data_IF_818657056100
#
_entry.id   IF_818657056100
#
_cell.length_a   1.000
_cell.length_b   1.000
_cell.length_c   1.000
_cell.angle_alpha   90.00
_cell.angle_beta   90.00
_cell.angle_gamma   90.00
#
_symmetry.space_group_name_H-M   'P 1'
#
loop_
_entity.id
_entity.type
_entity.pdbx_description
1 polymer ?
#
# COMPACT_ATOMS: atom_id res chain seq x y z
N UNK A 1 -12.54 8.13 -33.09
CA UNK A 1 -13.36 6.71 -33.40
C UNK A 1 -13.30 6.08 -31.91
N UNK A 2 -11.85 6.24 -30.89
CA UNK A 2 -12.20 5.52 -29.57
C UNK A 2 -12.99 6.35 -28.71
N UNK A 3 -13.14 7.73 -28.72
CA UNK A 3 -14.06 8.57 -27.92
C UNK A 3 -15.38 8.18 -28.43
N UNK A 4 -15.44 7.51 -29.71
CA UNK A 4 -17.18 7.68 -29.50
C UNK A 4 -17.44 5.87 -29.13
N UNK A 5 -16.31 4.94 -29.16
CA UNK A 5 -16.50 3.33 -28.22
C UNK A 5 -16.35 3.79 -26.80
N UNK A 6 -15.78 4.83 -26.84
CA UNK A 6 -16.14 4.73 -24.72
C UNK A 6 -17.73 5.32 -24.41
N UNK A 7 -17.75 6.22 -25.01
CA UNK A 7 -19.05 6.93 -25.46
C UNK A 7 -20.34 5.32 -25.11
N UNK A 8 -20.43 4.81 -26.19
CA UNK A 8 -21.34 3.94 -26.46
C UNK A 8 -21.40 2.84 -25.76
N UNK A 9 -20.71 2.94 -24.66
CA UNK A 9 -20.10 1.58 -23.78
C UNK A 9 -20.73 2.63 -22.14
N UNK A 10 -21.44 3.63 -22.26
CA UNK A 10 -21.37 4.09 -20.66
C UNK A 10 -20.61 4.77 -20.04
N UNK A 11 -19.13 4.47 -20.81
CA UNK A 11 -18.17 4.40 -19.69
C UNK A 11 -17.72 5.93 -19.47
N UNK A 12 -18.83 7.05 -20.08
CA UNK A 12 -18.22 8.22 -20.67
C UNK A 12 -17.38 9.34 -19.12
N UNK A 13 -18.08 8.82 -18.64
CA UNK A 13 -18.12 10.09 -17.04
C UNK A 13 -16.56 9.77 -16.46
N UNK A 14 -16.24 8.71 -15.57
CA UNK A 14 -15.22 8.61 -14.93
C UNK A 14 -13.99 7.19 -15.44
N UNK A 15 -13.01 8.10 -16.43
CA UNK A 15 -11.69 6.68 -16.39
C UNK A 15 -10.79 7.61 -15.33
N UNK A 16 -10.65 7.32 -14.18
CA UNK A 16 -10.24 7.59 -12.99
C UNK A 16 -8.93 6.50 -12.83
N UNK A 17 -7.87 7.32 -14.08
CA UNK A 17 -6.56 6.90 -14.28
C UNK A 17 -5.36 7.07 -13.19
N UNK A 18 -5.13 6.49 -12.31
CA UNK A 18 -3.89 6.77 -11.29
C UNK A 18 -2.57 6.44 -12.08
N UNK A 19 -2.36 8.12 -12.45
CA UNK A 19 -0.74 7.69 -12.91
C UNK A 19 0.17 7.74 -11.62
N UNK A 20 0.58 6.46 -11.97
CA UNK A 20 1.75 5.84 -11.23
C UNK A 20 3.10 6.87 -11.44
N UNK A 21 3.56 7.63 -10.10
CA UNK A 21 4.44 8.36 -10.43
C UNK A 21 6.02 7.59 -9.73
N UNK A 22 6.07 6.59 -9.23
CA UNK A 22 6.89 5.67 -8.79
C UNK A 22 8.36 5.74 -10.52
N UNK A 23 7.52 5.58 -11.04
CA UNK A 23 8.71 5.85 -12.76
C UNK A 23 9.15 7.54 -12.77
N UNK A 24 8.21 8.15 -12.58
CA UNK A 24 8.55 9.15 -13.13
C UNK A 24 9.87 10.15 -12.09
N UNK A 25 10.21 9.98 -10.69
CA UNK A 25 11.32 10.65 -9.75
C UNK A 25 12.52 9.48 -10.17
N UNK A 26 12.71 8.40 -10.82
CA UNK A 26 13.76 7.91 -11.16
C UNK A 26 14.12 7.65 -12.50
N UNK A 27 13.91 8.50 -13.34
CA UNK A 27 14.17 8.74 -14.63
C UNK A 27 13.63 7.58 -15.47
N UNK A 28 12.86 6.24 -15.43
CA UNK A 28 12.33 5.24 -15.81
C UNK A 28 11.00 5.98 -16.56
N UNK A 29 11.30 7.04 -16.55
CA UNK A 29 9.36 7.37 -17.35
C UNK A 29 8.67 6.26 -17.87
N UNK A 30 9.70 5.42 -18.54
CA UNK A 30 8.78 4.73 -19.79
C UNK A 30 7.27 3.65 -19.32
N UNK A 31 7.81 3.31 -17.74
CA UNK A 31 6.94 2.45 -17.11
C UNK A 31 5.39 3.18 -17.00
N UNK A 32 5.68 4.13 -16.62
CA UNK A 32 4.30 5.10 -15.90
C UNK A 32 3.36 5.38 -17.31
N UNK A 33 4.10 5.39 -18.62
CA UNK A 33 3.21 5.76 -19.83
C UNK A 33 2.78 4.10 -20.49
N UNK A 34 3.46 3.31 -20.04
CA UNK A 34 3.27 2.31 -20.44
C UNK A 34 1.89 1.20 -19.64
N UNK A 35 2.11 1.79 -18.39
CA UNK A 35 1.27 1.37 -17.55
C UNK A 35 -0.45 2.59 -17.94
N UNK A 36 -0.31 3.36 -18.40
CA UNK A 36 -1.08 3.79 -18.81
C UNK A 36 -2.13 3.78 -20.18
N UNK A 37 -0.74 3.36 -21.09
CA UNK A 37 -1.08 2.96 -22.24
C UNK A 37 -1.84 1.53 -22.20
N UNK A 38 -1.32 0.66 -21.20
CA UNK A 38 -2.20 -0.97 -20.98
C UNK A 38 -3.86 -0.36 -20.23
N UNK A 39 -3.69 0.12 -19.44
CA UNK A 39 -4.95 0.13 -19.12
C UNK A 39 -5.80 0.68 -20.00
N UNK A 40 -5.67 1.92 -20.93
CA UNK A 40 -6.49 2.23 -22.20
C UNK A 40 -6.96 1.47 -23.03
N UNK A 41 -5.69 0.94 -23.33
CA UNK A 41 -6.24 -0.62 -24.09
C UNK A 41 -6.82 -1.92 -23.78
N UNK A 42 -6.89 -2.13 -22.48
CA UNK A 42 -7.23 -3.19 -21.83
C UNK A 42 -9.08 -2.47 -21.65
N UNK A 43 -9.30 -1.51 -21.72
CA UNK A 43 -10.51 -0.65 -20.78
C UNK A 43 -11.07 -0.56 -22.54
N UNK A 44 -10.50 -0.56 -23.62
CA UNK A 44 -11.24 -0.23 -24.86
C UNK A 44 -11.47 -2.27 -25.88
N UNK A 45 -10.16 -2.62 -25.45
CA UNK A 45 -10.32 -4.22 -26.16
C UNK A 45 -9.94 -5.13 -24.74
N UNK A 46 -11.17 -5.46 -24.53
CA UNK A 46 -11.18 -6.59 -23.01
C UNK A 46 -10.70 -7.37 -23.58
N UNK A 47 -11.02 -8.45 -24.54
CA UNK A 47 -10.71 -9.32 -25.26
C UNK A 47 -9.16 -9.07 -25.64
N UNK A 48 -8.62 -10.43 -25.00
CA UNK A 48 -6.99 -10.49 -25.10
C UNK A 48 -6.46 -11.05 -26.43
N UNK A 49 -7.56 -12.04 -26.88
CA UNK A 49 -7.54 -12.64 -28.20
C UNK A 49 -7.43 -11.58 -29.34
N UNK A 50 -8.60 -10.52 -29.17
CA UNK A 50 -8.66 -9.70 -30.33
C UNK A 50 -7.43 -8.48 -30.33
N UNK A 51 -6.70 -8.47 -31.70
CA UNK A 51 -5.30 -7.82 -32.07
C UNK A 51 -5.91 -6.23 -31.73
N UNK A 52 -5.13 -5.29 -31.29
CA UNK A 52 -5.16 -4.08 -30.95
C UNK A 52 -4.59 -3.60 -32.26
N UNK A 53 -5.62 -2.70 -32.50
CA UNK A 53 -5.57 -1.58 -33.69
C UNK A 53 -4.28 -0.50 -33.24
N UNK A 54 -4.05 -0.39 -34.44
CA UNK A 54 -2.64 0.98 -34.22
C UNK A 54 -3.17 2.40 -34.16
N UNK A 55 -4.28 2.43 -34.31
CA UNK A 55 -5.42 3.84 -34.04
C UNK A 55 -5.23 3.82 -32.42
N UNK A 56 -6.02 2.97 -31.91
CA UNK A 56 -6.11 2.48 -30.47
C UNK A 56 -5.10 2.75 -29.58
N UNK A 57 -3.32 2.03 -30.26
CA UNK A 57 -2.63 2.59 -29.82
C UNK A 57 -1.87 3.73 -29.44
N UNK A 58 -2.01 4.34 -31.11
CA UNK A 58 -1.55 5.80 -31.05
C UNK A 58 -2.57 7.12 -30.19
N UNK A 59 -3.75 6.40 -30.25
CA UNK A 59 -4.66 7.32 -28.88
C UNK A 59 -4.33 6.82 -27.83
N UNK A 60 -4.36 5.92 -27.10
CA UNK A 60 -3.70 5.68 -26.06
C UNK A 60 -2.52 6.25 -25.71
N UNK A 61 -1.39 5.75 -26.73
CA UNK A 61 0.08 7.11 -26.51
C UNK A 61 -0.12 8.15 -26.10
N UNK A 62 -1.50 9.30 -26.78
CA UNK A 62 -1.45 10.52 -26.71
C UNK A 62 -1.85 11.03 -25.52
N UNK A 63 -2.39 9.85 -24.88
CA UNK A 63 -3.66 10.29 -23.70
C UNK A 63 -2.50 10.33 -22.60
N UNK A 64 -1.56 9.24 -22.88
CA UNK A 64 -0.50 8.91 -21.65
C UNK A 64 0.44 9.88 -21.92
N UNK A 65 1.08 10.11 -22.94
CA UNK A 65 1.83 11.22 -22.85
C UNK A 65 1.38 12.79 -22.40
N UNK A 66 0.04 13.05 -22.73
CA UNK A 66 -0.27 14.13 -22.60
C UNK A 66 -0.76 14.18 -20.67
N UNK A 67 -1.16 13.35 -19.97
CA UNK A 67 -1.10 13.05 -18.41
C UNK A 67 0.79 13.16 -18.15
N UNK A 68 1.41 12.20 -18.45
CA UNK A 68 2.67 12.65 -18.15
C UNK A 68 3.27 14.37 -17.88
N UNK A 69 2.87 14.74 -19.37
CA UNK A 69 2.87 16.15 -19.15
C UNK A 69 2.27 16.95 -18.51
N UNK A 70 1.09 16.86 -17.97
CA UNK A 70 0.16 17.83 -16.57
C UNK A 70 0.89 17.19 -15.36
N UNK A 71 1.38 15.88 -15.09
CA UNK A 71 2.08 15.84 -14.18
C UNK A 71 3.12 16.40 -13.99
N UNK A 72 4.53 16.75 -15.03
CA UNK A 72 5.09 17.65 -15.24
C UNK A 72 5.52 18.85 -14.50
N UNK A 73 4.32 19.72 -15.36
CA UNK A 73 3.64 20.62 -14.75
C UNK A 73 3.20 20.99 -13.75
N UNK A 74 2.80 19.85 -13.05
CA UNK A 74 2.26 20.08 -11.66
C UNK A 74 3.39 20.02 -10.73
N UNK A 75 4.54 18.72 -10.80
CA UNK A 75 6.05 18.72 -10.17
C UNK A 75 6.79 19.68 -10.19
N UNK A 76 6.45 20.64 -10.95
CA UNK A 76 7.35 22.48 -10.69
C UNK A 76 6.43 23.35 -9.94
N UNK A 77 5.11 23.02 -10.26
CA UNK A 77 4.60 23.83 -8.93
C UNK A 77 4.46 23.35 -7.45
N UNK A 78 4.26 22.39 -7.30
CA UNK A 78 4.13 21.20 -5.86
C UNK A 78 5.77 21.12 -5.64
N UNK A 79 6.05 21.46 -4.01
CA UNK A 79 7.05 20.52 -3.44
C UNK A 79 6.88 19.59 -3.35
N UNK A 80 8.50 18.94 -3.36
CA UNK A 80 8.78 17.41 -3.86
C UNK A 80 8.34 16.63 -2.78
N UNK A 81 8.08 16.97 -1.56
CA UNK A 81 7.49 16.14 -0.57
C UNK A 81 6.24 15.85 -1.10
N UNK A 82 5.07 17.17 -1.08
CA UNK A 82 3.78 17.50 -1.58
C UNK A 82 3.55 16.69 -2.46
N UNK A 83 4.47 17.08 -3.65
CA UNK A 83 4.04 16.42 -5.20
C UNK A 83 4.31 14.55 -5.12
N UNK A 84 5.08 14.22 -4.39
CA UNK A 84 4.70 12.22 -3.66
C UNK A 84 3.48 11.67 -3.31
N UNK A 85 3.23 12.78 -2.69
CA UNK A 85 2.16 12.37 -1.67
C UNK A 85 0.65 12.92 -2.42
N UNK A 86 0.96 13.59 -3.72
CA UNK A 86 -0.20 13.54 -4.83
C UNK A 86 -0.77 12.93 -5.69
N UNK A 87 -2.26 12.43 -5.51
CA UNK A 87 -2.91 11.54 -6.82
C UNK A 87 -3.35 12.25 -7.79
N UNK A 88 -2.82 11.80 -8.87
CA UNK A 88 -3.38 12.56 -10.10
C UNK A 88 -4.70 11.74 -10.58
N UNK A 89 -5.47 12.15 -11.24
CA UNK A 89 -6.33 11.70 -11.72
C UNK A 89 -7.22 12.68 -12.83
N UNK A 90 -7.50 11.59 -14.08
CA UNK A 90 -8.13 12.59 -15.44
C UNK A 90 -9.41 12.17 -15.82
N UNK A 91 -9.91 12.62 -16.89
CA UNK A 91 -11.56 12.40 -17.19
C UNK A 91 -10.99 12.63 -18.60
N UNK A 92 -11.40 11.64 -19.27
CA UNK A 92 -11.31 12.25 -20.98
C UNK A 92 -12.46 12.52 -21.61
N UNK A 93 -12.02 13.34 -22.95
CA UNK A 93 -12.99 14.22 -23.18
C UNK A 93 -13.05 14.15 -24.72
N UNK A 94 -13.69 14.80 -25.96
CA UNK A 94 -13.73 14.42 -27.11
C UNK A 94 -12.44 14.67 -27.45
N UNK A 95 -11.85 15.77 -27.33
CA UNK A 95 -10.41 15.95 -27.57
C UNK A 95 -9.27 15.14 -27.17
N UNK A 96 -9.37 14.34 -26.29
CA UNK A 96 -8.64 14.05 -25.58
C UNK A 96 -8.83 14.41 -23.52
N UNK A 97 -7.68 14.32 -23.06
CA UNK A 97 -7.70 14.62 -21.88
C UNK A 97 -8.39 15.81 -21.21
N UNK A 98 -9.74 16.00 -21.09
CA UNK A 98 -10.21 17.22 -20.51
C UNK A 98 -10.21 17.62 -19.18
N UNK A 99 -10.70 16.44 -18.19
CA UNK A 99 -10.15 17.19 -17.34
C UNK A 99 -8.89 16.49 -16.31
N UNK A 100 -7.99 17.63 -15.45
CA UNK A 100 -6.27 16.76 -15.13
C UNK A 100 -6.73 17.30 -13.68
N UNK A 101 -6.96 16.19 -12.49
CA UNK A 101 -7.09 16.81 -11.18
C UNK A 101 -5.64 16.40 -10.11
N UNK A 102 -4.95 17.27 -9.35
CA UNK A 102 -4.71 16.67 -8.39
C UNK A 102 -4.45 16.44 -6.95
N UNK A 103 -4.65 15.61 -6.09
CA UNK A 103 -5.56 15.74 -5.36
C UNK A 103 -4.26 15.24 -4.11
N UNK A 104 -3.85 16.15 -3.36
CA UNK A 104 -3.04 15.73 -2.65
C UNK A 104 -3.40 15.08 -1.33
N UNK A 105 -2.91 13.88 -1.58
CA UNK A 105 -3.58 12.68 -0.53
C UNK A 105 -2.90 13.26 0.87
N UNK A 106 -3.87 14.11 1.85
CA UNK A 106 -3.61 14.24 2.81
C UNK A 106 -3.39 13.24 4.27
N UNK A 107 -2.02 13.02 3.69
CA UNK A 107 -1.44 12.07 5.14
C UNK A 107 -2.17 12.97 6.48
N UNK A 108 -2.76 12.24 6.86
CA UNK A 108 -3.89 12.82 8.51
C UNK A 108 -2.37 12.57 8.91
N UNK A 109 -2.29 13.81 9.96
CA UNK A 109 -0.94 13.84 10.85
C UNK A 109 -0.19 12.66 11.45
N UNK A 110 -0.46 11.23 10.52
CA UNK A 110 0.27 9.96 11.31
C UNK A 110 1.55 10.23 10.03
N UNK A 111 2.36 10.75 9.78
CA UNK A 111 3.81 10.94 9.54
C UNK A 111 4.52 9.70 10.49
N UNK A 112 5.38 9.24 10.22
CA UNK A 112 6.14 8.54 11.16
C UNK A 112 7.16 9.37 11.84
N UNK A 113 6.12 9.80 13.22
CA UNK A 113 7.08 10.48 14.00
C UNK A 113 8.41 10.13 15.10
N UNK A 114 9.09 10.72 15.40
CA UNK A 114 10.49 10.41 16.32
C UNK A 114 10.16 10.53 17.73
N UNK A 115 8.72 10.43 17.67
CA UNK A 115 7.69 10.08 19.29
C UNK A 115 7.68 8.73 19.62
N UNK A 116 7.55 7.86 20.69
CA UNK A 116 7.32 6.97 21.00
C UNK A 116 5.33 6.48 20.22
N UNK A 117 4.93 5.21 19.74
CA UNK A 117 3.53 5.21 19.79
C UNK A 117 3.65 5.07 20.82
N UNK A 118 1.78 4.98 21.31
CA UNK A 118 1.07 3.86 22.18
C UNK A 118 1.63 3.02 22.48
N UNK A 119 1.38 1.97 23.79
CA UNK A 119 1.50 0.37 23.73
C UNK A 119 0.41 -0.35 22.69
N UNK A 120 1.80 -1.34 22.02
CA UNK A 120 0.32 -2.33 20.82
C UNK A 120 0.24 -1.64 19.77
N UNK A 121 1.04 -0.32 19.46
CA UNK A 121 1.12 0.71 17.90
C UNK A 121 2.03 0.19 17.28
N UNK A 122 2.50 0.15 16.08
CA UNK A 122 3.87 -0.37 15.73
C UNK A 122 3.64 -0.16 13.74
N UNK A 123 4.79 0.82 13.43
CA UNK A 123 4.63 1.22 11.89
C UNK A 123 5.50 -0.08 11.31
N UNK A 124 4.65 -0.58 10.00
CA UNK A 124 5.17 -1.94 8.99
C UNK A 124 5.53 -1.46 8.05
N UNK A 125 6.38 -2.32 7.65
CA UNK A 125 6.13 -1.72 5.52
C UNK A 125 6.52 -3.33 5.35
N UNK A 126 5.34 -3.68 4.26
CA UNK A 126 5.29 -5.00 3.28
C UNK A 126 5.87 -4.78 2.37
N UNK A 127 7.05 -5.56 2.10
CA UNK A 127 7.39 -5.83 0.38
C UNK A 127 6.03 -6.01 -0.55
N UNK A 128 5.66 -5.36 -1.59
CA UNK A 128 4.73 -5.48 -2.22
C UNK A 128 5.18 -7.27 -2.74
N UNK A 129 4.24 -8.10 -3.54
CA UNK A 129 4.40 -9.31 -4.12
C UNK A 129 4.42 -9.35 -5.39
N UNK A 130 5.65 -9.52 -6.22
CA UNK A 130 5.99 -9.49 -7.52
C UNK A 130 5.81 -7.87 -7.82
N UNK A 131 6.81 -7.04 -8.52
CA UNK A 131 6.70 -5.62 -8.66
C UNK A 131 5.89 -4.87 -7.82
N UNK A 132 5.04 -4.87 -7.46
CA UNK A 132 3.75 -4.21 -6.50
C UNK A 132 4.91 -3.36 -5.48
N UNK A 133 5.23 -1.74 -5.27
CA UNK A 133 5.41 -0.95 -4.33
C UNK A 133 5.33 -1.58 -2.89
N UNK A 134 6.01 -1.49 -1.96
CA UNK A 134 6.17 -1.78 -0.87
C UNK A 134 4.98 -0.88 -0.42
N UNK A 135 4.15 -1.24 0.97
CA UNK A 135 3.08 -0.77 2.03
C UNK A 135 3.06 -0.54 3.12
N UNK A 136 2.92 0.84 3.41
CA UNK A 136 3.08 1.08 4.69
C UNK A 136 2.08 1.33 5.34
N UNK A 137 2.28 0.46 6.21
CA UNK A 137 0.87 0.17 7.09
C UNK A 137 1.46 0.40 8.91
N UNK A 138 0.14 0.62 9.95
CA UNK A 138 -0.03 0.41 10.93
C UNK A 138 -0.67 -0.65 11.51
N UNK A 139 -0.05 -1.57 12.23
CA UNK A 139 -0.79 -2.40 13.08
C UNK A 139 -1.39 -1.49 14.56
N UNK A 140 -2.35 -1.96 15.11
CA UNK A 140 -2.71 -1.44 15.83
C UNK A 140 -3.50 -2.43 17.30
N UNK A 141 -2.94 -2.83 18.30
CA UNK A 141 -3.18 -3.85 19.06
C UNK A 141 -3.78 -3.32 20.47
N UNK A 142 -4.80 -3.48 20.98
CA UNK A 142 -5.76 -3.70 22.07
C UNK A 142 -5.52 -5.09 22.94
N UNK A 143 -5.24 -4.70 24.27
CA UNK A 143 -5.38 -6.07 25.44
C UNK A 143 -6.87 -5.65 26.06
N UNK A 144 -7.38 -6.51 26.50
CA UNK A 144 -8.57 -6.97 27.22
C UNK A 144 -8.55 -8.31 27.91
N UNK A 145 -9.44 -8.34 28.97
CA UNK A 145 -9.98 -9.45 29.57
C UNK A 145 -10.47 -10.45 28.80
N UNK A 146 -9.73 -11.82 28.40
CA UNK A 146 -10.05 -12.54 27.89
C UNK A 146 -8.92 -13.85 27.46
N UNK A 147 -9.15 -14.25 26.17
CA UNK A 147 -8.12 -15.08 25.47
C UNK A 147 -8.32 -15.28 24.17
N UNK A 148 -6.91 -15.37 23.53
CA UNK A 148 -6.77 -15.20 21.91
C UNK A 148 -6.77 -14.03 21.17
N UNK A 149 -7.00 -14.14 19.88
CA UNK A 149 -6.75 -12.79 18.96
C UNK A 149 -7.56 -12.48 18.06
N UNK A 150 -8.13 -11.90 18.13
CA UNK A 150 -9.09 -11.14 17.08
C UNK A 150 -8.56 -9.99 16.36
N UNK A 151 -9.09 -9.91 14.77
CA UNK A 151 -8.46 -9.52 13.85
C UNK A 151 -10.32 -8.79 13.73
N UNK A 152 -9.63 -7.20 13.84
CA UNK A 152 -11.10 -6.52 13.11
C UNK A 152 -11.80 -5.65 12.22
N UNK A 153 -10.24 -6.45 11.30
CA UNK A 153 -10.66 -5.80 9.91
C UNK A 153 -11.31 -6.65 9.20
N UNK A 154 -12.63 -6.69 8.83
CA UNK A 154 -13.29 -7.50 8.09
C UNK A 154 -13.95 -6.45 6.32
N UNK A 155 -13.23 -7.75 5.80
CA UNK A 155 -13.14 -8.55 5.60
C UNK A 155 -11.15 -8.77 5.24
N UNK A 156 -10.74 -9.46 6.53
CA UNK A 156 -9.08 -9.06 6.13
C UNK A 156 -8.45 -10.07 5.23
N UNK A 157 -7.41 -9.29 4.81
CA UNK A 157 -7.06 -10.40 3.69
C UNK A 157 -6.13 -11.55 4.41
N UNK A 158 -5.93 -12.37 3.38
CA UNK A 158 -5.37 -13.56 3.89
C UNK A 158 -4.18 -13.85 4.27
N UNK A 159 -3.23 -13.11 3.48
CA UNK A 159 -1.58 -12.82 4.27
C UNK A 159 -1.94 -12.21 5.34
N UNK A 160 -2.39 -11.19 5.94
CA UNK A 160 -2.21 -10.99 6.99
C UNK A 160 -3.34 -11.37 8.41
N UNK A 161 -4.24 -12.19 7.59
CA UNK A 161 -4.95 -13.26 8.78
C UNK A 161 -3.36 -14.35 9.52
N UNK A 162 -2.36 -15.08 7.91
CA UNK A 162 -1.66 -15.61 8.61
C UNK A 162 -0.43 -15.18 9.18
N UNK A 163 -0.32 -13.84 8.93
CA UNK A 163 0.46 -13.12 10.33
C UNK A 163 0.27 -12.94 11.33
N UNK A 164 -0.81 -12.89 11.99
CA UNK A 164 -1.64 -12.62 12.80
C UNK A 164 -2.18 -14.14 13.51
N UNK A 165 -2.24 -15.00 13.12
CA UNK A 165 -2.00 -16.67 13.43
C UNK A 165 -0.57 -16.89 14.28
N UNK A 166 0.54 -16.77 13.23
CA UNK A 166 1.51 -16.95 12.94
C UNK A 166 2.35 -16.79 14.10
N UNK A 167 1.92 -14.53 14.45
CA UNK A 167 2.46 -14.31 15.51
C UNK A 167 1.75 -14.58 17.27
N UNK A 168 0.43 -15.03 17.04
CA UNK A 168 -0.13 -15.54 17.73
C UNK A 168 0.49 -16.56 18.62
N UNK A 169 0.66 -18.17 17.34
CA UNK A 169 1.17 -19.14 17.96
C UNK A 169 2.59 -19.16 18.04
N UNK A 170 3.63 -18.15 17.93
CA UNK A 170 5.02 -17.49 18.64
C UNK A 170 5.09 -17.01 19.72
N UNK A 171 4.11 -15.88 19.86
CA UNK A 171 3.43 -15.57 21.38
C UNK A 171 3.45 -16.18 22.47
N UNK A 172 2.64 -17.32 22.33
CA UNK A 172 2.29 -18.60 22.60
C UNK A 172 3.37 -19.60 23.47
N UNK A 173 3.94 -20.07 22.30
CA UNK A 173 5.04 -20.84 22.14
C UNK A 173 6.12 -20.69 23.43
N UNK A 174 6.39 -19.04 23.08
CA UNK A 174 7.83 -18.66 23.92
C UNK A 174 7.29 -17.45 24.86
N UNK A 175 6.23 -17.18 25.39
CA UNK A 175 5.65 -16.50 26.53
C UNK A 175 6.19 -16.34 27.29
N UNK A 176 6.96 -17.23 28.57
CA UNK A 176 8.11 -16.97 28.73
C UNK A 176 9.26 -16.27 28.68
N UNK A 177 9.43 -16.55 27.46
CA UNK A 177 11.06 -15.42 26.77
C UNK A 177 10.53 -14.01 26.26
N UNK A 178 9.54 -14.10 25.48
CA UNK A 178 8.87 -12.69 25.32
C UNK A 178 8.25 -11.56 26.35
N UNK A 179 7.44 -12.59 27.25
CA UNK A 179 6.82 -11.75 28.00
C UNK A 179 7.23 -11.56 29.76
N UNK A 180 8.15 -12.84 29.42
CA UNK A 180 8.23 -13.02 30.79
C UNK A 180 7.48 -13.42 32.11
N UNK A 181 7.00 -12.61 32.89
CA UNK A 181 6.15 -13.76 34.03
C UNK A 181 4.33 -12.93 33.73
N UNK A 182 4.32 -12.94 32.38
CA UNK A 182 2.60 -12.36 32.12
C UNK A 182 2.45 -13.21 31.25
N UNK A 183 1.53 -14.43 31.42
CA UNK A 183 0.70 -15.34 30.39
C UNK A 183 -0.39 -14.26 29.01
N UNK A 184 0.40 -14.96 28.19
CA UNK A 184 -0.42 -13.98 26.69
C UNK A 184 -1.68 -15.10 27.05
N UNK A 185 -2.04 -16.16 27.55
CA UNK A 185 -3.52 -17.04 27.37
C UNK A 185 -4.24 -16.30 27.95
N UNK A 186 -3.86 -15.65 28.82
CA UNK A 186 -5.17 -14.69 29.80
C UNK A 186 -5.69 -13.29 29.39
N UNK A 187 -4.59 -13.03 28.23
CA UNK A 187 -5.99 -11.70 27.46
C UNK A 187 -6.30 -11.93 26.51
N UNK A 188 -6.99 -11.70 25.84
CA UNK A 188 -7.44 -11.23 24.79
C UNK A 188 -6.86 -10.16 23.99
N UNK A 189 -6.51 -10.12 22.80
CA UNK A 189 -6.02 -9.08 21.93
C UNK A 189 -7.19 -9.01 21.06
N UNK A 190 -7.07 -7.58 20.38
CA UNK A 190 -8.40 -7.05 19.24
C UNK A 190 -6.60 -6.75 18.24
N UNK A 191 -6.52 -7.05 17.30
CA UNK A 191 -5.50 -6.60 16.12
C UNK A 191 -6.28 -5.97 15.20
N UNK A 192 -5.80 -4.93 14.79
CA UNK A 192 -6.08 -3.67 13.90
C UNK A 192 -5.44 -3.66 12.31
N UNK A 193 -5.19 -3.56 11.27
CA UNK A 193 -4.48 -3.45 10.29
C UNK A 193 -4.85 -2.28 9.82
N UNK A 194 -4.27 -1.10 9.72
CA UNK A 194 -4.54 0.28 8.91
C UNK A 194 -3.66 0.59 7.80
N UNK A 195 -4.36 0.72 6.64
CA UNK A 195 -3.07 0.50 5.73
C UNK A 195 -3.07 2.14 5.13
N UNK A 196 -2.01 3.19 5.03
CA UNK A 196 -1.52 4.51 4.73
C UNK A 196 -1.05 4.66 2.76
N UNK A 197 -1.24 3.93 2.51
CA UNK A 197 -1.37 3.75 0.85
C UNK A 197 -2.03 3.10 0.31
N UNK A 198 -2.21 3.00 -1.13
CA UNK A 198 -3.83 2.21 -1.61
C UNK A 198 -3.36 1.36 -2.50
N UNK A 199 -2.48 0.45 -1.55
CA UNK A 199 -2.06 -1.06 -1.61
C UNK A 199 -3.03 -1.94 -0.67
N UNK A 200 -4.03 -2.70 -1.57
CA UNK A 200 -4.96 -3.49 -1.10
C UNK A 200 -5.32 -4.90 -0.61
N UNK A 201 -3.68 -5.47 -1.28
CA UNK A 201 -2.64 -6.24 -1.28
C UNK A 201 -2.34 -6.91 -0.13
N UNK A 202 -3.05 -7.25 0.57
CA UNK A 202 -2.87 -8.12 2.00
C UNK A 202 -1.29 -7.74 2.63
N UNK A 203 -1.09 -7.34 3.63
CA UNK A 203 0.80 -7.65 4.06
C UNK A 203 0.49 -8.86 5.13
N UNK A 204 2.24 -9.52 4.60
CA UNK A 204 2.61 -10.65 5.54
C UNK A 204 3.95 -9.39 6.69
N UNK A 205 3.08 -9.26 7.63
CA UNK A 205 3.78 -8.20 8.88
C UNK A 205 4.03 -9.20 9.89
N UNK A 206 4.35 -10.55 10.07
CA UNK A 206 4.07 -11.25 10.99
C UNK A 206 5.11 -10.72 12.06
N UNK A 207 6.12 -10.26 12.17
CA UNK A 207 7.08 -9.75 13.06
C UNK A 207 6.57 -8.38 13.98
N UNK A 208 6.01 -7.50 13.01
CA UNK A 208 5.27 -6.35 13.44
C UNK A 208 4.46 -6.49 14.17
N UNK A 209 3.27 -7.93 13.88
CA UNK A 209 2.41 -7.97 14.64
C UNK A 209 2.84 -8.87 15.93
N UNK A 210 3.87 -9.08 16.07
CA UNK A 210 4.37 -10.22 16.93
C UNK A 210 5.23 -8.82 18.26
N UNK A 211 5.69 -7.78 17.81
CA UNK A 211 5.67 -6.78 18.53
C UNK A 211 4.97 -6.07 18.76
N UNK A 212 3.41 -5.68 17.96
CA UNK A 212 2.16 -5.25 19.00
C UNK A 212 1.86 -5.82 19.60
N UNK A 213 1.69 -6.98 19.87
CA UNK A 213 1.26 -8.45 21.04
C UNK A 213 2.00 -8.25 22.33
N UNK A 214 3.42 -8.46 21.84
CA UNK A 214 4.27 -7.99 22.92
C UNK A 214 4.09 -6.74 23.78
N UNK A 215 4.66 -5.53 22.73
CA UNK A 215 3.90 -4.57 23.36
C UNK A 215 2.60 -3.58 24.12
N UNK A 216 1.58 -4.79 23.47
CA UNK A 216 0.15 -4.25 24.08
C UNK A 216 0.03 -5.33 25.41
N UNK A 217 0.63 -6.66 25.73
CA UNK A 217 0.89 -7.45 26.78
C UNK A 217 1.39 -6.61 27.95
N UNK A 218 2.74 -6.25 27.50
CA UNK A 218 3.68 -5.66 28.81
C UNK A 218 3.77 -4.13 28.96
N UNK A 219 2.65 -3.31 28.20
CA UNK A 219 2.37 -2.11 28.55
C UNK A 219 3.10 -1.06 28.14
N UNK A 220 4.24 -1.40 26.93
CA UNK A 220 5.00 -0.56 26.87
C UNK A 220 5.89 -0.09 25.31
N UNK A 221 5.57 1.04 25.17
CA UNK A 221 5.76 1.86 24.04
C UNK A 221 7.27 0.97 23.30
N UNK A 222 7.15 1.08 21.76
CA UNK A 222 8.02 1.19 21.27
C UNK A 222 8.98 2.08 20.82
N UNK A 223 10.29 1.62 20.31
CA UNK A 223 11.05 3.22 20.07
C UNK A 223 10.20 3.82 18.94
N UNK A 224 10.34 5.42 19.36
CA UNK A 224 9.64 6.11 18.13
C UNK A 224 10.86 6.27 17.07
N UNK A 225 9.81 6.49 16.14
CA UNK A 225 10.95 6.34 14.41
C UNK A 225 10.98 4.48 14.56
N UNK A 226 10.36 3.46 14.96
CA UNK A 226 10.83 2.42 14.70
C UNK A 226 9.55 1.95 13.02
N UNK A 227 10.13 1.37 12.27
CA UNK A 227 9.95 1.00 11.64
C UNK A 227 9.95 -0.94 11.38
N UNK A 228 8.78 -1.69 11.19
CA UNK A 228 9.44 -3.23 11.01
C UNK A 228 9.30 -3.89 9.81
N UNK A 229 9.76 -4.63 9.18
CA UNK A 229 9.59 -5.44 8.54
C UNK A 229 9.86 -6.91 8.03
N UNK A 230 9.22 -7.87 7.46
CA UNK A 230 9.42 -9.01 7.97
C UNK A 230 8.09 -9.93 8.33
N UNK A 231 8.06 -10.46 7.65
CA UNK A 231 7.17 -12.12 7.40
C UNK A 231 7.54 -13.15 8.40
N UNK A 232 6.97 -13.58 9.35
CA UNK A 232 6.84 -14.49 10.51
C UNK A 232 6.37 -15.96 10.46
N UNK A 233 7.32 -16.90 10.21
CA UNK A 233 6.70 -18.36 10.16
C UNK A 233 6.68 -19.34 11.14
N UNK A 234 5.75 -20.13 11.73
CA UNK A 234 4.80 -20.98 12.71
C UNK A 234 6.32 -21.34 13.30
N UNK A 235 7.26 -21.63 12.77
CA UNK A 235 8.40 -21.89 13.63
C UNK A 235 9.40 -20.95 14.36
N UNK A 236 8.93 -19.41 14.43
CA UNK A 236 9.43 -18.39 13.93
C UNK A 236 10.53 -17.94 14.05
N UNK A 237 11.08 -18.38 12.68
CA UNK A 237 11.81 -17.78 11.80
C UNK A 237 11.26 -16.62 10.64
N UNK A 238 12.02 -15.65 10.75
CA UNK A 238 12.05 -14.53 10.20
C UNK A 238 12.18 -14.93 8.52
N UNK A 239 11.18 -14.38 7.56
CA UNK A 239 11.32 -15.04 6.05
C UNK A 239 11.89 -13.76 6.03
N UNK A 240 13.28 -14.24 4.56
CA UNK A 240 14.14 -12.98 4.03
C UNK A 240 12.95 -12.01 3.05
N UNK A 241 14.06 -10.77 3.38
CA UNK A 241 13.08 -9.07 2.72
C UNK A 241 13.60 -9.12 1.92
N UNK A 242 13.03 -9.23 0.60
CA UNK A 242 13.65 -9.42 -0.75
C UNK A 242 12.76 -7.57 -1.07
N UNK A 243 14.06 -6.94 -1.87
CA UNK A 243 14.09 -5.54 -2.23
C UNK A 243 14.19 -4.39 -0.79
N UNK A 244 15.33 -5.02 0.13
CA UNK A 244 15.81 -4.30 0.90
C UNK A 244 15.63 -2.82 0.37
N UNK A 245 16.67 -2.23 -0.79
CA UNK A 245 16.50 -0.72 -0.77
C UNK A 245 15.71 0.08 -0.88
N UNK A 246 14.24 -0.63 -1.58
CA UNK A 246 13.34 0.00 -1.96
C UNK A 246 12.42 0.42 -0.50
N UNK A 247 12.40 -0.47 0.15
CA UNK A 247 11.75 -0.33 1.38
C UNK A 247 12.88 0.49 2.37
N UNK A 248 14.11 0.52 2.91
CA UNK A 248 14.81 1.67 2.65
C UNK A 248 14.64 3.07 2.60
N UNK A 249 14.18 3.13 1.62
CA UNK A 249 14.16 4.33 0.53
C UNK A 249 12.57 4.49 1.11
N UNK A 250 11.42 4.12 0.74
CA UNK A 250 10.02 3.76 1.71
C UNK A 250 10.12 4.62 3.15
N UNK A 251 11.27 3.59 3.59
CA UNK A 251 10.72 4.21 5.45
C UNK A 251 11.95 5.54 6.01
N UNK A 252 12.92 6.20 5.03
CA UNK A 252 13.64 7.45 5.00
C UNK A 252 12.61 8.43 4.28
N UNK A 253 12.27 8.26 3.42
CA UNK A 253 10.90 9.66 2.98
C UNK A 253 9.84 9.57 3.71
#
# INVERSE_FOLDING_TARGET
ECWNQLRRQGRQSVFQGRVHLGGALSGRDTTAVQKTVSGLVKLLSPNPETPVSDELLEWALRIALECRRRVKEQQKRIGSAEFRNTQFSYALGEEGVEKFVATPELYSEDSIGTDPLPPGQVWVISPGAQEENAGLYRIDVTEGPGSGVKILNQPAPPPFKESVRCAEQNLYARAKELAGDRDPREHEFSVQLRAFDSSKSGASVGVGVLLGLCSALLQKSLKGGLVVVGGLNLGGSIDPVYNAVNIAELAVE
#
